data_IF_738180435961
#
_entry.id   IF_738180435961
#
_cell.length_a   1.000
_cell.length_b   1.000
_cell.length_c   1.000
_cell.angle_alpha   90.00
_cell.angle_beta   90.00
_cell.angle_gamma   90.00
#
_symmetry.space_group_name_H-M   'P 1'
#
loop_
_entity.id
_entity.type
_entity.pdbx_description
1 polymer ?
#
# COMPACT_ATOMS: atom_id res chain seq x y z
N UNK A 1 -4.30 23.11 19.68
CA UNK A 1 -3.49 23.63 18.91
C UNK A 1 -3.13 25.00 18.03
N UNK A 2 -2.29 25.83 18.31
CA UNK A 2 -2.50 27.01 17.40
C UNK A 2 -1.68 26.62 16.61
N UNK A 3 -1.37 27.42 15.53
CA UNK A 3 -1.00 27.64 14.46
C UNK A 3 0.27 27.27 14.16
N UNK A 4 1.22 27.83 15.17
CA UNK A 4 2.39 27.80 15.46
C UNK A 4 3.21 26.68 16.41
N UNK A 5 2.01 25.85 16.75
CA UNK A 5 2.84 24.88 17.02
C UNK A 5 2.74 23.61 16.32
N UNK A 6 1.41 23.95 14.99
CA UNK A 6 1.71 23.38 14.14
C UNK A 6 2.91 23.30 13.10
N UNK A 7 3.26 24.77 12.68
CA UNK A 7 4.59 24.98 12.24
C UNK A 7 6.08 24.34 12.69
N UNK A 8 5.71 24.57 14.13
CA UNK A 8 7.17 23.97 14.54
C UNK A 8 7.31 22.76 14.46
N UNK A 9 6.09 21.95 14.38
CA UNK A 9 6.04 20.22 14.17
C UNK A 9 6.64 19.85 13.03
N UNK A 10 6.13 20.89 11.89
CA UNK A 10 6.56 20.40 10.63
C UNK A 10 7.80 21.02 10.03
N UNK A 11 8.35 21.94 10.76
CA UNK A 11 10.11 22.81 10.07
C UNK A 11 10.98 22.09 11.27
N UNK A 12 11.13 20.97 11.42
CA UNK A 12 11.90 19.88 12.09
C UNK A 12 13.01 19.98 10.32
N UNK A 13 14.10 20.31 10.53
CA UNK A 13 14.99 20.35 9.35
C UNK A 13 15.53 18.91 9.44
N UNK A 14 15.02 18.94 7.89
CA UNK A 14 15.20 17.33 7.25
C UNK A 14 16.79 17.05 7.50
N UNK A 15 17.26 16.08 8.16
CA UNK A 15 18.57 15.54 8.03
C UNK A 15 18.71 15.44 6.81
N UNK A 16 19.71 16.00 6.26
CA UNK A 16 19.93 15.32 4.54
C UNK A 16 19.96 14.16 4.75
N UNK A 17 19.42 13.28 4.01
CA UNK A 17 19.35 11.73 3.57
C UNK A 17 20.19 11.45 2.65
N UNK A 18 21.27 11.26 2.32
CA UNK A 18 21.82 10.74 1.43
C UNK A 18 21.46 9.43 1.07
N UNK A 19 20.81 10.01 -0.53
CA UNK A 19 20.26 8.86 -1.61
C UNK A 19 21.54 8.09 -1.98
N UNK A 20 21.46 6.61 -1.80
CA UNK A 20 22.39 5.79 -1.96
C UNK A 20 21.15 5.99 -3.76
N UNK A 21 21.98 6.30 -5.14
CA UNK A 21 21.95 6.00 -6.33
C UNK A 21 22.25 5.14 -6.91
N UNK A 22 23.14 4.13 -6.73
CA UNK A 22 24.09 2.93 -7.15
C UNK A 22 23.00 1.72 -6.87
N UNK A 23 22.48 1.47 -5.41
CA UNK A 23 21.84 0.53 -5.38
C UNK A 23 20.27 0.44 -5.35
N UNK A 24 19.63 -0.44 -5.78
CA UNK A 24 17.75 -0.11 -6.40
C UNK A 24 17.59 -0.04 -5.05
N UNK A 25 16.48 0.71 -5.17
CA UNK A 25 15.31 0.76 -3.93
C UNK A 25 13.76 -0.10 -4.14
N UNK A 26 12.93 -0.57 -3.24
CA UNK A 26 11.89 -1.14 -3.75
C UNK A 26 11.13 0.04 -4.18
N UNK A 27 10.92 1.37 -3.54
CA UNK A 27 10.19 1.89 -3.56
C UNK A 27 10.28 2.85 -5.30
N UNK A 28 11.48 2.76 -5.56
CA UNK A 28 11.76 3.38 -6.93
C UNK A 28 11.81 2.25 -8.15
N UNK A 29 11.96 1.41 -7.93
CA UNK A 29 11.84 0.17 -8.69
C UNK A 29 9.91 0.51 -9.45
N UNK A 30 8.99 -0.06 -8.15
CA UNK A 30 7.91 0.05 -8.19
C UNK A 30 7.96 1.62 -8.40
N UNK A 31 8.05 2.55 -8.75
CA UNK A 31 7.98 3.95 -9.37
C UNK A 31 8.09 4.35 -10.83
N UNK A 32 9.21 3.02 -10.61
CA UNK A 32 9.79 2.94 -12.78
C UNK A 32 8.56 2.00 -12.93
N UNK A 33 7.81 0.98 -12.41
CA UNK A 33 7.03 -0.30 -13.29
C UNK A 33 5.48 0.62 -13.38
N UNK A 34 5.44 1.47 -12.11
CA UNK A 34 3.82 2.43 -12.48
C UNK A 34 4.48 3.51 -13.00
N UNK A 35 5.61 3.38 -13.82
CA UNK A 35 5.61 4.61 -15.34
C UNK A 35 6.42 6.15 -14.41
N UNK A 36 6.18 5.94 -13.46
CA UNK A 36 7.02 7.59 -12.59
C UNK A 36 8.39 7.82 -13.25
N UNK A 37 9.14 8.73 -12.76
CA UNK A 37 10.22 9.40 -13.11
C UNK A 37 11.26 9.49 -12.04
N UNK A 38 10.70 9.19 -10.76
CA UNK A 38 11.57 9.89 -9.55
C UNK A 38 12.00 8.04 -8.95
N UNK A 39 13.13 8.22 -10.46
CA UNK A 39 13.82 6.56 -9.98
C UNK A 39 15.30 6.75 -10.61
N UNK A 40 16.39 6.21 -10.33
CA UNK A 40 17.77 6.35 -10.76
C UNK A 40 18.11 4.96 -12.02
N UNK A 41 19.36 4.98 -12.09
CA UNK A 41 19.37 3.85 -12.96
C UNK A 41 19.37 2.95 -12.40
N UNK A 42 20.04 2.49 -11.06
CA UNK A 42 20.43 1.10 -10.66
C UNK A 42 18.97 0.45 -10.75
N UNK A 43 17.97 1.64 -9.95
CA UNK A 43 16.44 0.81 -10.25
C UNK A 43 15.57 0.41 -11.19
N UNK A 44 16.28 1.37 -12.76
CA UNK A 44 15.81 0.82 -13.85
C UNK A 44 16.64 -0.42 -14.48
N UNK A 45 17.08 -0.32 -13.99
CA UNK A 45 18.12 -1.97 -14.17
C UNK A 45 17.65 -3.28 -13.99
N UNK A 46 17.25 -2.86 -12.18
CA UNK A 46 16.95 -4.26 -11.56
C UNK A 46 15.13 -4.46 -11.81
N UNK A 47 14.82 -3.63 -12.30
CA UNK A 47 13.04 -3.72 -13.26
C UNK A 47 13.21 -4.56 -14.11
N UNK A 48 13.99 -3.48 -15.20
CA UNK A 48 14.40 -4.39 -16.38
C UNK A 48 15.32 -5.87 -16.33
N UNK A 49 15.97 -6.34 -15.63
CA UNK A 49 16.16 -7.63 -15.09
C UNK A 49 15.03 -8.36 -14.83
N UNK A 50 14.31 -7.94 -13.59
CA UNK A 50 12.80 -8.59 -13.35
C UNK A 50 11.83 -8.97 -14.36
N UNK A 51 11.81 -7.92 -14.82
CA UNK A 51 10.79 -8.22 -16.43
C UNK A 51 11.38 -9.09 -17.32
N UNK A 52 12.47 -9.05 -17.35
CA UNK A 52 13.12 -10.31 -18.28
C UNK A 52 12.84 -11.72 -18.06
N UNK A 53 12.59 -11.72 -16.86
CA UNK A 53 12.40 -12.81 -16.00
C UNK A 53 11.48 -13.16 -15.54
N UNK A 54 10.96 -12.37 -15.44
CA UNK A 54 8.74 -12.71 -15.43
C UNK A 54 8.19 -11.38 -16.08
N UNK A 55 7.67 -11.70 -17.19
CA UNK A 55 7.35 -10.56 -17.97
C UNK A 55 6.15 -9.72 -17.43
N UNK A 56 5.55 -10.98 -16.88
CA UNK A 56 4.15 -10.36 -15.97
C UNK A 56 4.59 -8.88 -15.12
N UNK A 57 5.74 -8.86 -15.03
CA UNK A 57 5.72 -7.99 -13.66
C UNK A 57 5.65 -6.37 -14.64
N UNK A 58 5.74 -6.51 -15.58
CA UNK A 58 5.51 -4.93 -16.46
C UNK A 58 4.04 -4.35 -16.08
N UNK A 59 3.51 -5.53 -16.10
CA UNK A 59 1.61 -5.30 -15.77
C UNK A 59 1.31 -4.81 -14.18
N UNK A 60 2.09 -5.33 -13.31
CA UNK A 60 1.90 -4.81 -11.94
C UNK A 60 1.62 -3.82 -11.39
N UNK A 61 2.35 -2.78 -12.16
CA UNK A 61 1.95 -0.99 -11.86
C UNK A 61 0.73 -0.63 -11.74
N UNK A 62 0.11 -1.21 -13.58
CA UNK A 62 -1.49 -0.64 -13.92
C UNK A 62 -2.05 -1.44 -13.36
N UNK A 63 -2.00 -2.45 -12.83
CA UNK A 63 -2.50 -3.67 -12.04
C UNK A 63 -3.01 -3.41 -10.53
N UNK A 64 -2.21 -2.94 -10.09
CA UNK A 64 -2.43 -2.45 -8.67
C UNK A 64 -2.91 -1.55 -8.32
N UNK A 65 -2.50 -0.52 -9.54
CA UNK A 65 -3.06 0.83 -9.62
C UNK A 65 -4.47 1.02 -9.73
N UNK A 66 -4.87 0.01 -10.47
CA UNK A 66 -6.56 -0.01 -10.92
C UNK A 66 -7.05 -1.08 -9.64
N UNK A 67 -6.32 -1.80 -8.93
CA UNK A 67 -7.11 -2.44 -7.66
C UNK A 67 -7.44 -1.65 -7.04
N UNK A 68 -6.22 -0.88 -6.34
CA UNK A 68 -6.20 0.29 -5.32
C UNK A 68 -7.57 1.18 -5.66
N UNK A 69 -7.57 1.75 -6.69
CA UNK A 69 -8.64 2.40 -6.94
C UNK A 69 -10.41 1.94 -7.19
N UNK A 70 -10.26 1.20 -7.23
CA UNK A 70 -11.44 0.16 -6.98
C UNK A 70 -11.77 -0.12 -5.43
N UNK A 71 -10.66 -0.74 -4.91
CA UNK A 71 -10.76 -1.22 -3.38
C UNK A 71 -11.63 0.58 -3.01
N UNK A 72 -10.34 1.50 -3.21
CA UNK A 72 -10.63 2.90 -2.59
C UNK A 72 -12.14 3.29 -2.27
N UNK A 73 -12.58 2.83 -3.58
CA UNK A 73 -13.51 3.60 -3.70
C UNK A 73 -14.75 2.89 -3.75
N UNK A 74 -15.14 1.23 -3.56
CA UNK A 74 -15.43 0.62 -2.83
C UNK A 74 -16.02 0.87 -1.60
N UNK A 75 -14.33 1.54 -0.93
CA UNK A 75 -14.69 1.76 0.75
C UNK A 75 -15.03 2.80 1.10
N UNK A 76 -15.13 4.00 -0.02
CA UNK A 76 -15.56 5.60 0.71
C UNK A 76 -17.29 5.32 -0.08
N UNK A 77 -17.35 4.78 -1.11
CA UNK A 77 -18.85 4.71 -1.91
C UNK A 77 -19.74 4.04 -1.17
N UNK A 78 -19.70 2.80 -1.17
CA UNK A 78 -20.23 1.29 -0.39
C UNK A 78 -20.32 1.21 0.70
N UNK A 79 -18.80 1.07 1.32
CA UNK A 79 -18.57 0.64 2.49
C UNK A 79 -18.89 1.70 3.96
N UNK A 80 -19.19 3.00 3.21
CA UNK A 80 -19.00 4.13 4.22
C UNK A 80 -17.95 4.75 4.90
N UNK A 81 -16.31 4.33 4.55
CA UNK A 81 -15.54 4.03 4.89
C UNK A 81 -14.74 5.64 5.09
N UNK A 82 -15.07 6.64 5.95
CA UNK A 82 -14.08 7.74 5.73
C UNK A 82 -13.17 8.34 6.54
N UNK A 83 -12.05 7.00 6.56
CA UNK A 83 -10.89 7.05 7.19
C UNK A 83 -9.65 5.89 6.70
N UNK A 84 -8.54 6.28 5.67
CA UNK A 84 -7.41 5.31 5.77
C UNK A 84 -6.51 5.61 6.22
N UNK A 85 -5.82 4.15 6.33
CA UNK A 85 -4.30 3.93 6.87
C UNK A 85 -3.83 3.26 5.42
N UNK A 86 -3.19 3.77 5.09
CA UNK A 86 -2.55 3.55 3.68
C UNK A 86 -0.79 3.00 4.13
N UNK A 87 -0.75 2.01 4.47
CA UNK A 87 0.93 1.27 4.60
C UNK A 87 1.83 1.15 3.67
N UNK A 88 2.60 1.63 3.53
CA UNK A 88 3.64 1.17 2.14
C UNK A 88 3.37 1.52 0.86
N UNK A 89 3.01 3.37 0.77
CA UNK A 89 2.36 3.53 -0.48
C UNK A 89 3.57 3.77 -0.98
N UNK A 90 4.75 3.47 -1.23
CA UNK A 90 5.50 4.32 -1.51
C UNK A 90 6.19 5.80 -2.38
N UNK A 91 6.60 5.63 -3.30
CA UNK A 91 6.63 7.13 -4.28
C UNK A 91 5.15 7.62 -4.43
N UNK A 92 4.85 9.13 -4.54
CA UNK A 92 3.54 9.24 -4.75
C UNK A 92 3.45 9.11 -6.52
N UNK A 93 2.13 8.86 -6.92
CA UNK A 93 1.83 8.70 -8.30
C UNK A 93 0.75 9.56 -8.26
N UNK A 94 0.38 9.44 -9.65
CA UNK A 94 -1.64 10.03 -9.98
C UNK A 94 -2.61 8.90 -9.35
N UNK A 95 -3.65 9.24 -8.33
CA UNK A 95 -4.42 7.90 -8.21
C UNK A 95 -3.93 7.67 -6.87
N UNK A 96 -3.61 8.33 -5.69
CA UNK A 96 -3.44 7.77 -4.44
C UNK A 96 -4.34 7.88 -3.75
N UNK A 97 -4.61 7.01 -2.96
CA UNK A 97 -5.24 6.83 -1.66
C UNK A 97 -6.41 8.22 -1.68
N UNK A 98 -5.76 9.26 -0.98
CA UNK A 98 -6.60 10.23 -0.80
C UNK A 98 -7.66 10.89 -1.69
N UNK A 99 -6.68 10.81 -3.07
CA UNK A 99 -7.27 11.65 -4.57
C UNK A 99 -8.31 10.93 -4.49
N UNK A 100 -8.38 9.10 -4.60
CA UNK A 100 -9.48 8.56 -4.86
C UNK A 100 -10.77 8.38 -3.58
N UNK A 101 -10.16 8.57 -2.38
CA UNK A 101 -11.13 8.78 -1.84
C UNK A 101 -11.83 9.65 -1.38
N UNK A 102 -11.39 10.94 -1.33
CA UNK A 102 -11.45 12.37 -1.38
C UNK A 102 -12.47 12.93 -2.65
N UNK A 103 -12.45 12.36 -4.09
CA UNK A 103 -12.91 11.77 -4.81
C UNK A 103 -14.51 11.49 -4.65
N UNK A 104 -14.49 10.74 -3.63
CA UNK A 104 -16.29 9.83 -3.82
C UNK A 104 -16.44 11.13 -1.88
N UNK A 105 -15.93 11.64 -1.04
CA UNK A 105 -16.05 12.43 0.02
C UNK A 105 -14.98 13.24 0.18
N UNK A 106 -15.12 14.68 0.22
CA UNK A 106 -13.92 15.10 0.16
C UNK A 106 -13.77 15.31 1.98
N UNK A 107 -14.39 14.85 2.82
CA UNK A 107 -14.44 14.53 4.38
C UNK A 107 -13.39 13.60 5.03
N UNK A 108 -12.91 12.83 3.45
CA UNK A 108 -12.14 11.48 4.09
C UNK A 108 -10.82 11.56 4.48
N UNK A 109 -10.47 11.24 5.52
CA UNK A 109 -8.77 11.43 6.16
C UNK A 109 -8.08 10.28 5.77
N UNK A 110 -6.47 10.29 5.54
CA UNK A 110 -5.98 9.60 4.90
C UNK A 110 -4.91 9.45 5.98
N UNK A 111 -4.04 8.64 6.03
CA UNK A 111 -2.60 8.46 6.97
C UNK A 111 -1.90 7.77 5.99
N UNK A 112 -0.74 8.04 5.56
CA UNK A 112 0.22 7.58 5.05
C UNK A 112 1.36 7.00 5.75
N UNK A 113 1.87 5.72 5.51
CA UNK A 113 2.94 5.10 6.80
C UNK A 113 3.99 4.36 5.64
N UNK A 114 5.01 5.29 5.53
CA UNK A 114 6.26 4.55 5.32
C UNK A 114 7.37 4.93 5.87
N UNK A 115 8.87 3.93 5.92
CA UNK A 115 9.83 4.09 6.21
C UNK A 115 10.83 4.74 5.44
N UNK A 116 10.33 4.91 3.87
CA UNK A 116 11.77 5.33 3.49
C UNK A 116 11.80 6.91 3.75
N UNK A 117 12.78 7.71 3.70
CA UNK A 117 12.97 8.99 3.33
C UNK A 117 12.59 9.98 2.14
N UNK A 118 13.05 9.24 1.11
CA UNK A 118 12.69 9.51 -0.03
C UNK A 118 11.18 9.88 -0.34
N UNK A 119 10.37 8.95 -0.10
CA UNK A 119 9.18 8.41 0.25
C UNK A 119 8.24 9.79 0.64
N UNK A 120 8.86 9.95 1.99
CA UNK A 120 8.26 10.62 3.15
C UNK A 120 8.44 12.62 2.68
N UNK A 121 9.83 12.59 2.03
CA UNK A 121 10.14 14.05 1.21
C UNK A 121 9.43 13.96 0.22
N UNK A 122 9.23 13.32 -1.31
CA UNK A 122 8.28 13.77 -1.92
C UNK A 122 6.94 13.54 -1.67
N UNK A 123 6.61 12.84 -0.65
CA UNK A 123 4.73 12.64 -0.03
C UNK A 123 4.75 14.14 0.57
N UNK A 124 5.48 14.89 1.47
CA UNK A 124 5.12 15.78 2.19
C UNK A 124 5.48 17.30 0.98
N UNK A 125 5.82 17.03 0.03
CA UNK A 125 6.42 18.17 -1.11
C UNK A 125 4.80 18.30 -2.05
N UNK A 126 4.43 17.02 -2.13
CA UNK A 126 3.41 16.66 -3.70
C UNK A 126 2.32 16.83 -3.18
N UNK A 127 2.16 16.05 -1.99
CA UNK A 127 0.63 15.50 -1.63
C UNK A 127 -0.12 16.83 -0.66
N UNK A 128 -0.75 17.09 -1.23
CA UNK A 128 -1.37 18.22 -0.11
C UNK A 128 -3.17 17.58 -0.51
N UNK A 129 -4.27 18.48 0.42
CA UNK A 129 -5.51 18.07 0.14
C UNK A 129 -5.85 19.15 0.56
N UNK A 130 -6.96 19.59 -0.50
CA UNK A 130 -7.60 21.49 -0.29
C UNK A 130 -8.35 21.19 1.24
N UNK A 131 -8.87 19.98 1.67
CA UNK A 131 -9.38 19.77 2.58
C UNK A 131 -8.75 19.32 4.24
N UNK A 132 -7.77 19.71 3.96
CA UNK A 132 -6.41 19.15 5.06
C UNK A 132 -6.60 17.57 5.69
N UNK A 133 -6.99 16.94 4.82
CA UNK A 133 -7.50 15.05 5.69
C UNK A 133 -6.33 14.46 5.37
N UNK A 134 -5.16 14.62 5.01
CA UNK A 134 -3.99 14.10 4.95
C UNK A 134 -2.62 14.05 5.87
N UNK A 135 -2.02 13.02 6.09
CA UNK A 135 -0.87 13.11 6.86
C UNK A 135 -0.20 12.15 6.52
N UNK A 136 1.38 12.24 6.77
CA UNK A 136 2.77 11.46 6.69
C UNK A 136 3.14 11.16 8.41
N UNK A 137 3.35 9.53 8.54
CA UNK A 137 4.18 9.15 9.23
C UNK A 137 5.06 8.32 8.65
N UNK A 138 6.23 8.56 9.63
CA UNK A 138 7.44 8.02 9.45
C UNK A 138 7.48 6.56 10.46
N UNK A 139 7.19 5.62 10.06
CA UNK A 139 7.12 4.62 11.11
C UNK A 139 7.14 3.31 9.96
N UNK A 140 8.10 2.26 10.60
CA UNK A 140 8.00 0.68 9.86
C UNK A 140 6.48 -0.10 10.17
N UNK A 141 6.40 -0.83 8.61
CA UNK A 141 5.52 -1.60 8.96
C UNK A 141 5.44 -2.36 9.85
N UNK A 142 6.83 -2.98 9.83
CA UNK A 142 7.27 -4.17 11.64
C UNK A 142 7.13 -3.98 12.58
N UNK A 143 7.04 -2.46 12.93
CA UNK A 143 6.10 -1.77 13.99
C UNK A 143 4.42 -1.55 14.07
N UNK A 144 3.97 -2.41 14.22
CA UNK A 144 2.38 -1.76 13.93
C UNK A 144 1.56 -1.17 15.28
N UNK A 145 2.38 -0.63 16.43
CA UNK A 145 2.34 -0.83 17.66
C UNK A 145 2.70 1.55 17.21
N UNK A 146 3.78 1.69 17.06
CA UNK A 146 4.44 2.61 16.19
C UNK A 146 3.38 3.36 15.49
N UNK A 147 3.16 2.61 14.09
CA UNK A 147 2.17 2.99 13.18
C UNK A 147 0.76 3.53 13.68
N UNK A 148 0.02 2.31 14.60
CA UNK A 148 -1.27 3.00 15.70
C UNK A 148 -1.29 4.23 16.15
N UNK A 149 -0.20 4.18 17.14
CA UNK A 149 0.10 5.43 17.76
C UNK A 149 0.27 6.53 16.99
N UNK A 150 0.69 6.53 15.92
CA UNK A 150 0.61 7.23 14.85
C UNK A 150 -0.37 8.02 14.20
N UNK A 151 -1.01 7.36 13.63
CA UNK A 151 -1.74 6.92 12.95
C UNK A 151 -3.63 7.81 14.01
N UNK A 152 -3.53 7.47 15.28
CA UNK A 152 -4.39 8.18 16.25
C UNK A 152 -3.98 9.32 16.38
N UNK A 153 -3.33 10.25 16.00
CA UNK A 153 -2.83 11.41 15.77
C UNK A 153 -4.15 12.11 14.97
N UNK A 154 -4.48 11.49 14.08
CA UNK A 154 -5.20 12.53 12.50
C UNK A 154 -6.75 11.10 12.41
N UNK A 155 -6.43 10.17 12.99
CA UNK A 155 -7.59 8.66 12.78
C UNK A 155 -8.31 9.03 14.04
N UNK A 156 -9.90 9.04 14.31
CA UNK A 156 -10.40 8.60 15.22
C UNK A 156 -10.43 6.66 15.17
N UNK A 157 -9.23 6.13 15.84
CA UNK A 157 -9.77 4.66 15.89
C UNK A 157 -10.56 3.89 16.95
N UNK A 158 -11.75 4.86 17.46
CA UNK A 158 -13.28 4.52 17.84
C UNK A 158 -13.70 4.43 16.42
N UNK A 159 -13.86 5.10 14.85
CA UNK A 159 -14.94 4.69 14.16
C UNK A 159 -14.14 3.95 13.11
N UNK A 160 -14.90 3.12 12.26
CA UNK A 160 -14.07 2.50 10.80
C UNK A 160 -12.96 3.09 10.42
N UNK A 161 -11.79 2.02 9.69
CA UNK A 161 -11.15 2.76 9.55
C UNK A 161 -10.81 1.20 7.77
N UNK A 162 -10.39 1.96 7.01
CA UNK A 162 -9.78 1.25 5.83
C UNK A 162 -8.31 0.98 5.88
N UNK A 163 -7.79 0.00 6.06
CA UNK A 163 -6.18 -0.30 6.24
C UNK A 163 -6.42 -0.80 4.42
N UNK A 164 -5.04 -0.05 3.71
CA UNK A 164 -4.96 -0.16 2.75
C UNK A 164 -3.23 -1.04 2.62
N UNK A 165 -2.75 -1.88 1.77
CA UNK A 165 -1.46 -2.47 1.97
C UNK A 165 -1.37 -3.54 0.71
N UNK A 166 -0.96 -2.40 -0.37
CA UNK A 166 -1.06 -2.77 -1.83
C UNK A 166 0.92 -2.58 -2.15
N UNK A 167 1.13 -3.93 -2.32
CA UNK A 167 1.96 -4.80 -2.67
C UNK A 167 3.36 -4.10 -1.48
N UNK A 168 2.89 -4.22 -0.38
CA UNK A 168 4.17 -3.92 0.98
C UNK A 168 4.42 -5.32 1.80
N UNK A 169 3.34 -6.49 1.77
CA UNK A 169 3.35 -7.36 2.75
C UNK A 169 4.32 -8.60 2.15
N UNK A 170 4.74 -8.54 0.63
CA UNK A 170 6.00 -8.84 0.47
C UNK A 170 7.27 -9.32 0.80
N UNK A 171 7.35 -8.04 1.80
CA UNK A 171 8.23 -7.16 2.11
C UNK A 171 8.67 -7.69 3.73
N UNK A 172 7.56 -7.99 3.86
CA UNK A 172 7.47 -8.76 5.56
C UNK A 172 7.26 -9.95 5.57
N UNK A 173 8.41 -10.58 6.40
CA UNK A 173 8.52 -11.92 6.93
C UNK A 173 7.12 -11.89 7.20
N UNK A 174 7.05 -11.43 8.56
CA UNK A 174 5.44 -11.69 9.85
C UNK A 174 4.88 -11.14 9.24
N UNK A 175 4.44 -11.21 7.85
CA UNK A 175 3.48 -10.68 7.71
C UNK A 175 2.08 -10.77 8.44
N UNK A 176 1.43 -11.75 8.31
CA UNK A 176 0.20 -12.38 9.67
C UNK A 176 0.36 -11.80 11.07
N UNK A 177 1.62 -11.43 11.00
CA UNK A 177 1.37 -10.60 12.29
C UNK A 177 1.07 -9.05 12.46
N UNK A 178 1.95 -8.66 12.13
CA UNK A 178 1.88 -7.62 11.08
C UNK A 178 0.07 -7.24 10.78
N UNK A 179 -0.58 -8.04 10.17
CA UNK A 179 -2.02 -7.61 9.72
C UNK A 179 -2.71 -8.05 10.74
N UNK A 180 -2.35 -8.92 11.67
CA UNK A 180 -3.31 -9.17 13.22
C UNK A 180 -3.38 -7.98 14.05
N UNK A 181 -2.05 -7.23 13.94
CA UNK A 181 -1.95 -6.30 15.09
C UNK A 181 -2.26 -4.97 14.63
N UNK A 182 -2.19 -4.94 13.45
CA UNK A 182 -3.20 -3.65 12.58
C UNK A 182 -4.86 -3.71 12.69
N UNK A 183 -5.75 -5.07 12.52
CA UNK A 183 -6.68 -5.10 12.14
C UNK A 183 -7.27 -5.54 13.61
N UNK A 184 -6.75 -5.72 14.79
CA UNK A 184 -6.95 -5.56 16.21
C UNK A 184 -6.90 -4.32 16.45
N UNK A 185 -6.57 -3.41 16.47
CA UNK A 185 -6.52 -1.80 16.74
C UNK A 185 -7.25 -1.18 16.25
N UNK A 186 -8.49 -1.64 15.07
CA UNK A 186 -9.57 -0.90 14.78
C UNK A 186 -10.58 -1.17 14.64
N UNK A 187 -11.81 -0.92 15.15
CA UNK A 187 -12.91 -1.57 15.41
C UNK A 187 -13.84 -2.46 14.84
N UNK A 188 -14.83 -2.73 14.68
CA UNK A 188 -15.84 -3.60 13.84
C UNK A 188 -16.10 -3.02 12.79
N UNK A 189 -16.33 -3.27 11.35
CA UNK A 189 -17.21 -2.11 10.63
C UNK A 189 -15.20 -2.04 9.55
N UNK A 190 -14.35 -2.10 10.21
CA UNK A 190 -12.96 -1.68 9.48
C UNK A 190 -12.84 -2.28 8.64
N UNK A 191 -12.03 -2.54 7.18
CA UNK A 191 -11.54 -3.20 6.45
C UNK A 191 -10.24 -3.26 5.85
N UNK A 192 -9.81 -3.97 5.45
CA UNK A 192 -8.51 -4.41 4.99
C UNK A 192 -8.34 -4.91 3.25
N UNK A 193 -8.10 -3.58 2.46
CA UNK A 193 -7.32 -3.99 1.27
C UNK A 193 -6.23 -3.79 0.73
N UNK A 194 -5.93 -5.43 0.74
CA UNK A 194 -4.44 -5.99 0.12
C UNK A 194 -4.65 -6.66 -1.32
N UNK A 195 -2.98 -6.33 -1.85
CA UNK A 195 -2.53 -6.66 -3.09
C UNK A 195 -1.17 -7.72 -2.46
N UNK A 196 -0.71 -8.72 -3.36
CA UNK A 196 0.50 -8.77 -3.19
C UNK A 196 0.80 -9.18 -4.42
N UNK A 197 1.97 -10.13 -4.96
CA UNK A 197 2.34 -10.98 -5.90
C UNK A 197 2.56 -12.58 -5.55
N UNK A 198 1.68 -13.04 -6.21
CA UNK A 198 1.76 -14.92 -5.23
C UNK A 198 3.07 -15.21 -6.21
N UNK A 199 3.01 -16.70 -4.87
CA UNK A 199 3.87 -17.55 -5.30
C UNK A 199 3.61 -18.24 -6.73
N UNK A 200 4.37 -18.24 -8.01
CA UNK A 200 4.64 -18.79 -9.28
C UNK A 200 6.37 -19.09 -9.38
N UNK A 201 6.58 -19.72 -10.71
CA UNK A 201 7.54 -20.23 -10.86
C UNK A 201 8.60 -18.91 -11.18
N UNK A 202 7.95 -18.42 -12.21
CA UNK A 202 8.50 -16.85 -12.52
C UNK A 202 9.17 -15.78 -11.82
N UNK A 203 8.22 -15.73 -10.57
CA UNK A 203 8.43 -14.63 -9.81
C UNK A 203 9.08 -15.41 -8.62
N UNK A 204 9.12 -16.70 -8.27
CA UNK A 204 10.54 -17.07 -7.42
C UNK A 204 11.67 -16.96 -8.09
N UNK A 205 11.91 -17.03 -9.27
CA UNK A 205 13.25 -16.74 -9.65
C UNK A 205 13.62 -15.14 -9.78
N UNK A 206 12.47 -14.24 -9.79
CA UNK A 206 12.88 -12.71 -10.05
C UNK A 206 13.18 -12.49 -8.88
N UNK A 207 12.22 -12.95 -7.40
CA UNK A 207 12.77 -12.56 -5.99
C UNK A 207 14.18 -12.89 -5.83
N UNK A 208 14.74 -14.08 -6.12
CA UNK A 208 15.29 -14.61 -5.88
C UNK A 208 17.06 -13.68 -6.42
N UNK A 209 16.31 -12.91 -7.69
CA UNK A 209 16.89 -12.31 -8.23
C UNK A 209 17.51 -10.89 -7.23
N UNK A 210 15.87 -10.51 -7.17
CA UNK A 210 16.04 -9.41 -6.10
C UNK A 210 16.43 -9.48 -5.04
N UNK A 211 16.64 -10.74 -4.69
CA UNK A 211 17.04 -10.55 -2.89
C UNK A 211 18.86 -10.83 -3.05
N UNK A 212 19.55 -10.62 -4.06
CA UNK A 212 20.72 -10.41 -4.31
C UNK A 212 21.09 -9.52 -4.44
N UNK A 213 20.57 -8.34 -5.52
CA UNK A 213 20.22 -7.13 -5.52
C UNK A 213 20.42 -6.00 -4.47
N UNK A 214 19.30 -6.45 -3.56
CA UNK A 214 18.60 -5.49 -2.99
C UNK A 214 18.48 -6.19 -1.12
N UNK A 215 18.95 -4.95 -0.42
CA UNK A 215 18.76 -5.25 1.09
C UNK A 215 17.52 -5.35 1.88
N UNK A 216 16.34 -5.24 0.92
CA UNK A 216 15.02 -5.60 1.36
C UNK A 216 14.55 -7.05 0.76
N UNK A 217 14.55 -8.50 1.53
CA UNK A 217 13.93 -9.01 0.88
C UNK A 217 12.40 -9.36 0.27
N UNK A 218 12.40 -10.28 -0.94
CA UNK A 218 10.77 -10.80 -1.05
C UNK A 218 10.41 -11.82 -0.62
N UNK A 219 9.55 -11.86 0.06
CA UNK A 219 8.39 -13.53 0.82
C UNK A 219 7.32 -13.80 -0.66
N UNK A 220 7.50 -14.75 -1.47
CA UNK A 220 6.32 -14.87 -1.96
C UNK A 220 5.63 -15.72 -0.99
N UNK A 221 4.91 -15.49 -1.27
CA UNK A 221 3.49 -16.69 -0.25
C UNK A 221 2.05 -17.36 -1.81
N UNK A 222 2.24 -18.50 -1.62
CA UNK A 222 0.61 -18.65 -2.22
C UNK A 222 -0.85 -18.33 -1.82
N UNK A 223 -1.74 -18.61 -2.75
CA UNK A 223 -3.04 -18.39 -2.35
C UNK A 223 -3.78 -18.89 -1.13
N UNK A 224 -2.91 -19.79 -0.55
CA UNK A 224 -3.20 -21.00 0.65
C UNK A 224 -2.70 -20.11 2.25
N UNK A 225 -1.35 -19.90 1.66
CA UNK A 225 -0.61 -18.68 2.65
C UNK A 225 -1.47 -17.23 3.01
N UNK A 226 -1.81 -16.31 2.01
CA UNK A 226 -2.47 -15.60 1.80
C UNK A 226 -4.04 -15.30 2.00
N UNK A 227 -4.57 -16.33 2.35
CA UNK A 227 -5.83 -16.43 2.64
C UNK A 227 -6.13 -16.54 4.31
N UNK A 228 -4.48 -17.03 4.79
CA UNK A 228 -4.71 -17.02 6.34
C UNK A 228 -4.48 -15.54 7.20
N UNK A 229 -4.44 -14.76 6.05
CA UNK A 229 -4.28 -12.98 6.37
C UNK A 229 -6.08 -12.54 6.75
N UNK A 230 -6.50 -13.34 6.33
CA UNK A 230 -8.17 -13.16 6.37
C UNK A 230 -9.25 -13.68 7.73
N UNK A 231 -8.09 -14.72 8.18
CA UNK A 231 -8.87 -15.15 9.31
C UNK A 231 -9.71 -14.65 10.14
N UNK A 232 -11.25 -14.90 10.42
CA UNK A 232 -11.47 -14.12 11.26
C UNK A 232 -12.26 -12.60 10.72
N UNK A 233 -11.98 -12.84 9.50
CA UNK A 233 -12.39 -11.55 8.07
C UNK A 233 -13.48 -12.35 7.69
N UNK A 234 -14.39 -10.95 7.13
CA UNK A 234 -15.33 -11.62 6.14
C UNK A 234 -15.15 -10.83 4.71
N UNK A 235 -14.45 -11.85 3.72
CA UNK A 235 -13.95 -11.15 2.61
C UNK A 235 -15.15 -10.96 1.92
N UNK A 236 -15.14 -9.84 0.70
CA UNK A 236 -15.87 -9.29 0.33
C UNK A 236 -16.06 -9.69 -1.20
N UNK A 237 -17.25 -10.27 -1.78
CA UNK A 237 -17.08 -10.59 -3.52
C UNK A 237 -16.27 -10.00 -3.97
N UNK A 238 -15.52 -10.39 -4.52
CA UNK A 238 -15.42 -12.16 -5.33
C UNK A 238 -14.57 -13.12 -4.39
N UNK A 239 -13.87 -12.33 -2.94
CA UNK A 239 -13.08 -12.74 -2.56
C UNK A 239 -11.40 -12.50 -3.05
N UNK A 240 -10.76 -13.74 -2.59
CA UNK A 240 -9.13 -13.29 -3.13
C UNK A 240 -8.66 -14.07 -4.57
N UNK A 241 -8.77 -12.99 -5.20
CA UNK A 241 -8.61 -12.87 -6.82
C UNK A 241 -7.34 -12.80 -7.47
N UNK A 242 -7.33 -12.56 -8.78
CA UNK A 242 -6.25 -12.01 -9.46
C UNK A 242 -7.00 -9.95 -9.59
N UNK A 243 -5.75 -9.47 -9.33
CA UNK A 243 -6.14 -8.17 -8.72
C UNK A 243 -7.11 -7.76 -10.09
N UNK A 244 -7.29 -7.83 -11.46
CA UNK A 244 -8.11 -7.01 -12.60
C UNK A 244 -9.34 -8.02 -12.58
N UNK A 245 -9.69 -8.87 -11.67
CA UNK A 245 -10.82 -9.74 -11.39
C UNK A 245 -11.53 -9.12 -10.22
N UNK A 246 -10.70 -8.68 -9.22
CA UNK A 246 -11.41 -7.67 -8.12
C UNK A 246 -12.66 -6.68 -8.88
N UNK A 247 -13.65 -7.08 -9.22
CA UNK A 247 -14.69 -5.67 -9.10
C UNK A 247 -14.28 -5.02 -10.40
N UNK A 248 -13.84 -5.14 -11.25
CA UNK A 248 -13.99 -4.47 -12.56
C UNK A 248 -15.09 -3.95 -12.98
N UNK A 249 -14.82 -2.46 -13.59
CA UNK A 249 -15.76 -1.59 -13.87
C UNK A 249 -15.23 -1.41 -15.62
N UNK A 250 -16.23 -0.40 -16.42
CA UNK A 250 -15.86 -0.14 -17.32
C UNK A 250 -14.70 0.86 -17.43
N UNK A 251 -14.01 0.50 -18.49
CA UNK A 251 -12.77 1.29 -18.57
C UNK A 251 -11.75 1.20 -18.05
N UNK A 252 -12.00 -0.11 -17.17
CA UNK A 252 -10.12 -0.16 -16.92
C UNK A 252 -9.46 -0.98 -17.38
N UNK A 253 -8.29 -0.80 -17.31
CA UNK A 253 -7.26 -1.71 -17.88
C UNK A 253 -7.72 -3.41 -18.54
N UNK A 254 -6.99 -3.85 -19.73
CA UNK A 254 -7.51 -5.39 -19.48
C UNK A 254 -5.82 -5.58 -19.33
N UNK A 255 -6.03 -7.03 -18.55
CA UNK A 255 -4.98 -7.84 -18.13
C UNK A 255 -5.56 -8.69 -18.56
N UNK A 256 -4.28 -9.82 -19.02
CA UNK A 256 -4.20 -11.51 -19.44
C UNK A 256 -4.39 -12.20 -18.03
N UNK A 257 -5.61 -12.89 -18.08
CA UNK A 257 -5.33 -14.18 -16.90
C UNK A 257 -4.08 -14.91 -16.78
N UNK A 258 -4.39 -15.42 -15.41
CA UNK A 258 -3.21 -16.06 -14.68
C UNK A 258 -2.07 -15.07 -14.52
N UNK A 259 -2.06 -13.79 -14.20
CA UNK A 259 -1.04 -12.59 -13.72
C UNK A 259 -1.16 -12.83 -12.11
N UNK A 260 0.24 -13.81 -11.69
CA UNK A 260 0.47 -13.59 -10.69
C UNK A 260 0.50 -12.93 -9.12
N UNK A 261 -0.67 -12.45 -9.02
CA UNK A 261 -0.59 -10.63 -8.80
C UNK A 261 -2.19 -10.68 -7.71
N UNK A 262 -2.36 -10.94 -6.56
CA UNK A 262 -3.55 -11.47 -6.05
C UNK A 262 -4.03 -10.50 -4.96
N UNK A 263 -5.16 -10.06 -5.26
CA UNK A 263 -6.07 -8.75 -4.42
C UNK A 263 -7.09 -9.43 -3.68
N UNK A 264 -7.59 -8.74 -2.50
CA UNK A 264 -8.79 -8.64 -1.98
C UNK A 264 -9.31 -8.15 -1.10
N UNK A 265 -10.25 -7.62 -0.66
CA UNK A 265 -10.79 -6.82 0.45
C UNK A 265 -11.55 -7.60 1.03
N UNK A 266 -11.43 -7.02 2.60
CA UNK A 266 -12.40 -7.80 4.15
C UNK A 266 -12.46 -6.92 5.00
N UNK A 267 -13.77 -7.09 5.32
CA UNK A 267 -14.62 -6.82 6.58
C UNK A 267 -13.94 -7.30 7.92
N UNK A 268 -13.70 -6.13 9.11
CA UNK A 268 -13.74 -6.98 10.40
C UNK A 268 -14.74 -6.84 10.66
N UNK A 269 -15.78 -8.26 11.00
CA UNK A 269 -16.70 -8.95 11.79
C UNK A 269 -17.40 -7.70 12.78
N UNK A 270 -18.55 -7.73 13.73
CA UNK A 270 -18.55 -7.36 14.48
C UNK A 270 -18.83 -8.52 15.66
N UNK A 271 -18.63 -8.50 17.18
CA UNK A 271 -18.88 -9.69 17.74
C UNK A 271 -19.80 -10.63 17.30
N UNK A 272 -19.82 -11.62 17.38
CA UNK A 272 -20.85 -12.84 17.72
C UNK A 272 -21.71 -12.41 18.20
N UNK A 273 -23.27 -12.30 18.20
CA UNK A 273 -24.19 -12.12 19.10
C UNK A 273 -24.80 -13.28 19.93
#
# INVERSE_FOLDING_TARGET
>A
MSSEEWLRLTSRPLRPVKIDTDAPNVARVWNYLVGGRDNFEADRRAARLLISVAPAMAEFGPAARAFLRRAVTYLAAEAGIRQFLDVGPGLPTAGNTHEVAQAVDPACRVVYVDNDPVVLSHARALLRSEAGGVSFLDADARDPASVIAGAARTLDLAQPVGIVMIDILNFLEDAVDVLGRLAAAVPAGSYLAVMQPSKDERLTDAARRWNQLADTPVFLRDRAQVARWFAGLELVDPGIVEVHQWRPVPGDPRFPDGMPLLGAVARKPGPIA
#
